data_IF_873724072975
#
_entry.id   IF_873724072975
#
_cell.length_a   1.000
_cell.length_b   1.000
_cell.length_c   1.000
_cell.angle_alpha   90.00
_cell.angle_beta   90.00
_cell.angle_gamma   90.00
#
_symmetry.space_group_name_H-M   'P 1'
#
loop_
_entity.id
_entity.type
_entity.pdbx_description
1 polymer ?
#
# COMPACT_ATOMS: atom_id res chain seq x y z
N UNK A 1 23.73 -24.86 -65.99
CA UNK A 1 23.91 -25.50 -64.25
C UNK A 1 22.70 -24.79 -63.04
N UNK A 2 21.96 -25.87 -62.70
CA UNK A 2 20.99 -25.79 -61.40
C UNK A 2 21.56 -25.49 -60.37
N UNK A 3 21.08 -24.64 -59.30
CA UNK A 3 21.51 -24.19 -58.47
C UNK A 3 20.50 -23.93 -57.49
N UNK A 4 19.97 -24.60 -57.05
CA UNK A 4 18.58 -25.31 -55.38
C UNK A 4 19.49 -23.73 -54.68
N UNK A 5 18.65 -23.25 -53.91
CA UNK A 5 18.44 -23.15 -52.66
C UNK A 5 18.12 -24.21 -51.53
N UNK A 6 18.47 -24.29 -50.62
CA UNK A 6 18.26 -25.02 -49.39
C UNK A 6 17.16 -24.49 -48.50
N UNK A 7 16.08 -25.92 -48.76
CA UNK A 7 15.19 -25.04 -47.66
C UNK A 7 15.54 -25.41 -45.85
N UNK A 8 16.10 -24.69 -45.32
CA UNK A 8 16.19 -24.76 -44.15
C UNK A 8 15.14 -24.96 -43.52
N UNK A 9 14.49 -26.28 -43.22
CA UNK A 9 13.51 -26.30 -42.26
C UNK A 9 13.10 -25.60 -41.10
N UNK A 10 11.71 -24.76 -41.13
CA UNK A 10 11.29 -23.84 -39.78
C UNK A 10 10.83 -25.15 -38.79
N UNK A 11 11.97 -25.68 -37.95
CA UNK A 11 11.68 -26.73 -36.93
C UNK A 11 12.57 -25.88 -35.76
N UNK A 12 11.52 -24.41 -36.10
CA UNK A 12 11.19 -24.02 -34.09
C UNK A 12 10.02 -24.24 -33.54
N UNK A 13 9.67 -25.12 -33.36
CA UNK A 13 8.88 -25.45 -31.84
C UNK A 13 7.95 -24.42 -31.63
N UNK A 14 6.65 -24.56 -31.52
CA UNK A 14 5.59 -23.95 -31.01
C UNK A 14 5.48 -24.88 -29.79
N UNK A 15 6.69 -24.27 -28.68
CA UNK A 15 6.13 -25.22 -27.19
C UNK A 15 5.28 -23.69 -26.79
N UNK A 16 3.93 -24.21 -26.92
CA UNK A 16 3.33 -23.70 -26.26
C UNK A 16 3.56 -23.12 -24.79
N UNK A 17 3.82 -22.42 -24.19
CA UNK A 17 4.07 -21.44 -22.95
C UNK A 17 3.43 -22.30 -21.63
N UNK A 18 3.18 -23.35 -21.30
CA UNK A 18 2.72 -23.78 -20.08
C UNK A 18 3.67 -22.91 -19.08
N UNK A 19 2.26 -22.65 -18.20
CA UNK A 19 2.33 -21.01 -17.12
C UNK A 19 3.42 -21.82 -16.22
N UNK A 20 4.48 -21.62 -16.34
CA UNK A 20 5.35 -22.07 -15.13
C UNK A 20 4.59 -21.80 -13.69
N UNK A 21 4.47 -22.97 -13.08
CA UNK A 21 4.16 -22.80 -11.46
C UNK A 21 5.05 -21.99 -11.00
N UNK A 22 5.23 -21.23 -10.09
CA UNK A 22 5.99 -20.51 -9.28
C UNK A 22 5.90 -20.77 -8.17
N UNK A 23 7.29 -21.33 -7.48
CA UNK A 23 7.49 -21.43 -6.02
C UNK A 23 7.25 -20.16 -4.87
N UNK A 24 7.17 -21.41 -3.97
CA UNK A 24 6.21 -19.84 -3.26
C UNK A 24 7.48 -19.87 -2.06
N UNK A 25 8.59 -20.71 -2.16
CA UNK A 25 9.88 -20.57 -1.04
C UNK A 25 10.91 -19.63 -1.83
N UNK A 26 11.03 -19.93 -3.37
CA UNK A 26 12.27 -19.85 -3.77
C UNK A 26 11.69 -18.52 -4.96
N UNK A 27 12.86 -17.00 -4.91
CA UNK A 27 12.48 -16.04 -6.07
C UNK A 27 12.88 -16.65 -7.37
N UNK A 28 12.61 -16.61 -8.08
CA UNK A 28 12.94 -16.61 -9.75
C UNK A 28 14.73 -15.71 -9.88
N UNK A 29 15.29 -16.26 -10.26
CA UNK A 29 16.84 -14.89 -10.47
C UNK A 29 15.55 -14.24 -11.56
N UNK A 30 15.22 -14.02 -12.34
CA UNK A 30 14.55 -12.92 -13.59
C UNK A 30 13.64 -11.94 -12.67
N UNK A 31 13.18 -12.45 -11.69
CA UNK A 31 12.25 -11.16 -10.66
C UNK A 31 12.47 -10.82 -9.86
N UNK A 32 12.39 -9.16 -9.58
CA UNK A 32 11.91 -9.11 -8.10
C UNK A 32 11.61 -9.54 -7.09
N UNK A 33 11.78 -9.38 -5.99
CA UNK A 33 11.02 -9.70 -4.63
C UNK A 33 9.44 -9.48 -4.66
N UNK A 34 9.05 -8.10 -5.18
CA UNK A 34 7.70 -7.45 -5.03
C UNK A 34 6.77 -8.39 -6.65
N UNK A 35 7.68 -8.52 -7.93
CA UNK A 35 7.01 -8.69 -8.74
C UNK A 35 6.93 -10.52 -8.91
N UNK A 36 7.69 -10.84 -7.94
CA UNK A 36 7.30 -12.45 -7.66
C UNK A 36 5.88 -12.53 -6.28
N UNK A 37 6.05 -11.88 -5.41
CA UNK A 37 4.80 -11.43 -4.51
C UNK A 37 3.84 -11.91 -5.39
N UNK A 38 3.51 -10.12 -6.41
CA UNK A 38 2.40 -9.94 -7.08
C UNK A 38 2.07 -11.69 -7.48
N UNK A 39 3.07 -11.89 -8.68
CA UNK A 39 2.56 -13.43 -9.48
C UNK A 39 2.09 -14.36 -8.92
N UNK A 40 3.12 -14.25 -7.29
CA UNK A 40 2.55 -15.47 -6.63
C UNK A 40 0.91 -15.05 -6.49
N UNK A 41 0.71 -14.15 -6.00
CA UNK A 41 -1.08 -14.11 -6.08
C UNK A 41 -1.57 -13.71 -6.66
N UNK A 42 -1.52 -13.47 -7.90
CA UNK A 42 -2.08 -13.98 -9.41
C UNK A 42 -2.50 -15.23 -9.80
N UNK A 43 -1.62 -15.91 -9.62
CA UNK A 43 -1.48 -17.39 -9.74
C UNK A 43 -2.34 -18.13 -8.76
N UNK A 44 -2.30 -18.03 -7.45
CA UNK A 44 -2.81 -18.56 -6.52
C UNK A 44 -4.12 -17.78 -6.34
N UNK A 45 -4.41 -16.48 -6.80
CA UNK A 45 -5.57 -15.64 -6.29
C UNK A 45 -6.73 -16.53 -7.46
N UNK A 46 -6.63 -16.79 -8.42
CA UNK A 46 -7.63 -17.13 -9.46
C UNK A 46 -8.14 -18.34 -8.67
N UNK A 47 -7.12 -19.00 -7.86
CA UNK A 47 -7.45 -20.34 -7.76
C UNK A 47 -8.62 -20.59 -6.36
N UNK A 48 -8.88 -19.47 -5.43
CA UNK A 48 -9.56 -19.03 -4.24
C UNK A 48 -10.82 -19.43 -4.71
N UNK A 49 -11.35 -20.38 -3.40
CA UNK A 49 -13.04 -20.74 -3.63
C UNK A 49 -13.90 -19.90 -2.80
N UNK A 50 -13.58 -18.35 -3.18
CA UNK A 50 -14.44 -17.10 -2.67
C UNK A 50 -15.34 -16.81 -3.36
N UNK A 51 -16.78 -16.49 -2.24
CA UNK A 51 -17.77 -15.77 -2.87
C UNK A 51 -17.57 -14.76 -3.50
N UNK A 52 -18.38 -13.97 -4.19
CA UNK A 52 -18.22 -12.86 -5.24
C UNK A 52 -19.30 -12.04 -5.03
N UNK A 53 -19.86 -10.76 -4.76
CA UNK A 53 -21.09 -10.05 -4.98
C UNK A 53 -21.08 -9.06 -5.56
N UNK A 54 -21.65 -8.19 -6.41
CA UNK A 54 -21.29 -7.12 -6.98
C UNK A 54 -22.38 -6.02 -6.84
N UNK A 55 -21.52 -4.99 -5.72
CA UNK A 55 -22.63 -4.16 -4.80
C UNK A 55 -23.14 -2.92 -5.88
N UNK A 56 -22.18 -2.68 -6.50
CA UNK A 56 -22.83 -1.55 -7.85
C UNK A 56 -23.47 -2.22 -9.18
N UNK A 57 -23.75 -1.07 -9.75
CA UNK A 57 -24.20 -1.60 -10.86
C UNK A 57 -23.43 -1.55 -12.46
N UNK A 58 -21.61 -1.24 -11.91
CA UNK A 58 -21.72 -1.51 -12.97
C UNK A 58 -20.76 -3.08 -13.44
N UNK A 59 -20.50 -3.82 -14.37
CA UNK A 59 -20.47 -5.52 -14.85
C UNK A 59 -18.55 -5.46 -14.08
N UNK A 60 -17.59 -4.12 -14.28
CA UNK A 60 -16.41 -4.62 -14.70
C UNK A 60 -15.93 -3.82 -13.34
N UNK A 61 -16.01 -2.10 -13.68
CA UNK A 61 -15.63 -1.21 -12.59
C UNK A 61 -16.59 -1.05 -11.96
N UNK A 62 -16.43 -1.50 -10.69
CA UNK A 62 -17.33 -1.73 -9.68
C UNK A 62 -16.68 -1.67 -7.95
N UNK A 63 -17.67 -1.46 -6.96
CA UNK A 63 -17.77 -2.33 -5.47
C UNK A 63 -18.05 -3.66 -5.86
N UNK A 64 -16.90 -4.60 -5.03
CA UNK A 64 -17.22 -6.29 -4.97
C UNK A 64 -17.29 -6.33 -3.69
N UNK A 65 -18.45 -7.08 -3.19
CA UNK A 65 -18.13 -8.31 -2.08
C UNK A 65 -17.36 -9.44 -2.09
N UNK A 66 -16.16 -9.53 -1.19
CA UNK A 66 -15.40 -10.77 -1.16
C UNK A 66 -15.71 -11.59 -0.24
N UNK A 67 -16.32 -13.05 -0.13
CA UNK A 67 -16.41 -13.84 1.21
C UNK A 67 -15.45 -14.82 1.17
N UNK A 68 -15.03 -15.06 2.46
CA UNK A 68 -14.15 -16.11 2.13
C UNK A 68 -14.40 -17.45 3.28
N UNK A 69 -15.24 -18.67 2.81
CA UNK A 69 -15.90 -19.25 3.23
C UNK A 69 -14.79 -20.12 4.26
N UNK A 70 -13.77 -20.12 4.29
CA UNK A 70 -12.97 -21.04 5.50
C UNK A 70 -13.02 -20.36 6.82
N UNK A 71 -12.54 -19.09 6.59
CA UNK A 71 -12.35 -17.88 7.95
C UNK A 71 -13.61 -17.21 8.07
N UNK A 72 -14.86 -17.36 7.20
CA UNK A 72 -15.89 -16.47 7.44
C UNK A 72 -15.95 -14.83 7.37
N UNK A 73 -14.30 -14.45 6.94
CA UNK A 73 -14.41 -13.28 6.58
C UNK A 73 -14.48 -12.34 5.19
N UNK A 74 -15.79 -11.35 5.54
CA UNK A 74 -16.05 -10.79 3.74
C UNK A 74 -14.77 -8.98 3.58
N UNK A 75 -15.05 -9.01 2.71
CA UNK A 75 -13.74 -7.63 2.58
C UNK A 75 -15.23 -7.19 1.39
N UNK A 76 -14.73 -5.79 1.32
CA UNK A 76 -15.18 -4.94 0.44
C UNK A 76 -13.84 -5.03 -0.49
N UNK A 77 -14.16 -4.53 -1.72
CA UNK A 77 -12.90 -4.43 -3.03
C UNK A 77 -13.18 -3.66 -4.29
N UNK A 78 -12.96 -2.95 -4.52
CA UNK A 78 -12.87 -1.50 -5.71
C UNK A 78 -12.33 -1.87 -6.78
N UNK A 79 -12.59 -2.60 -7.80
CA UNK A 79 -11.87 -2.99 -8.85
C UNK A 79 -12.69 -1.41 -10.07
N UNK A 80 -11.02 -0.40 -10.85
CA UNK A 80 -11.29 0.45 -11.55
C UNK A 80 -9.97 0.10 -12.88
N UNK A 81 -9.43 -1.34 -12.67
CA UNK A 81 -8.21 -1.33 -13.57
C UNK A 81 -7.85 -2.66 -13.72
N UNK A 82 -6.74 -3.07 -14.60
CA UNK A 82 -6.17 -4.35 -14.47
C UNK A 82 -5.02 -4.51 -13.85
N UNK A 83 -4.16 -3.23 -13.68
CA UNK A 83 -2.79 -3.38 -13.00
C UNK A 83 -2.79 -2.93 -11.34
N UNK A 84 -1.74 -3.42 -10.63
CA UNK A 84 -1.44 -3.33 -9.25
C UNK A 84 -1.53 -1.47 -9.03
N UNK A 85 -2.35 -0.99 -8.04
CA UNK A 85 -2.80 0.24 -7.58
C UNK A 85 -3.67 0.63 -8.46
N UNK A 86 -4.12 -0.10 -9.25
CA UNK A 86 -5.68 0.46 -10.01
C UNK A 86 -6.56 0.41 -9.51
N UNK A 87 -6.75 -0.79 -8.01
CA UNK A 87 -7.70 -1.32 -7.63
C UNK A 87 -7.19 -1.27 -5.93
N UNK A 88 -8.45 -1.22 -5.22
CA UNK A 88 -8.84 -1.29 -3.83
C UNK A 88 -9.25 -2.26 -2.65
N UNK A 89 -8.57 -2.63 -2.15
CA UNK A 89 -9.03 -3.76 -1.04
C UNK A 89 -9.36 -3.23 0.42
N UNK A 90 -9.99 -3.72 1.12
CA UNK A 90 -9.78 -3.57 2.74
C UNK A 90 -9.68 -4.50 3.66
N UNK A 91 -9.19 -5.47 2.92
CA UNK A 91 -8.41 -6.41 3.86
C UNK A 91 -7.03 -6.71 4.54
N UNK A 92 -6.95 -6.57 5.55
CA UNK A 92 -5.36 -6.43 6.06
C UNK A 92 -4.22 -6.87 5.03
N UNK A 93 -4.41 -7.31 3.94
CA UNK A 93 -3.41 -7.97 3.32
C UNK A 93 -2.69 -6.85 2.36
N UNK A 94 -3.93 -5.99 2.00
CA UNK A 94 -3.59 -4.83 0.97
C UNK A 94 -3.37 -3.72 1.90
N UNK A 95 -4.03 -3.76 2.45
CA UNK A 95 -3.64 -2.72 3.77
C UNK A 95 -1.89 -2.12 4.64
N UNK A 96 -1.50 -3.40 4.18
CA UNK A 96 -0.12 -3.52 5.10
C UNK A 96 1.24 -4.29 3.97
N UNK A 97 0.32 -4.24 2.96
CA UNK A 97 1.84 -4.42 1.67
C UNK A 97 2.05 -3.03 0.75
N UNK A 98 2.75 -3.69 0.18
CA UNK A 98 3.14 -1.96 -0.91
C UNK A 98 3.25 -2.85 -2.58
N UNK A 99 2.13 -3.85 -2.70
CA UNK A 99 2.34 -4.48 -4.03
C UNK A 99 1.20 -3.83 -4.59
N UNK A 100 0.27 -3.02 -4.38
CA UNK A 100 -0.96 -2.56 -5.23
C UNK A 100 -1.69 -3.86 -5.74
N UNK A 101 -1.81 -4.75 -4.77
CA UNK A 101 -2.68 -6.30 -5.08
C UNK A 101 -2.88 -7.29 -3.44
N UNK A 102 -4.13 -7.99 -3.89
CA UNK A 102 -4.10 -9.07 -3.04
C UNK A 102 -4.64 -10.25 -3.46
N UNK A 103 -4.88 -11.12 -2.69
CA UNK A 103 -5.39 -11.93 -3.28
C UNK A 103 -6.56 -12.10 -3.52
N UNK A 104 -7.87 -10.94 -3.00
CA UNK A 104 -8.79 -10.66 -3.33
C UNK A 104 -9.53 -10.04 -4.46
N UNK A 105 -8.20 -9.18 -4.45
CA UNK A 105 -7.99 -8.03 -5.87
C UNK A 105 -7.64 -9.00 -7.20
N UNK A 106 -7.02 -10.01 -7.01
CA UNK A 106 -6.65 -10.64 -8.28
C UNK A 106 -7.43 -12.22 -8.13
N UNK A 107 -7.87 -12.38 -7.21
CA UNK A 107 -9.44 -13.30 -7.78
C UNK A 107 -10.78 -12.89 -8.34
N UNK A 108 -10.63 -11.65 -8.05
CA UNK A 108 -12.45 -10.74 -8.99
C UNK A 108 -11.23 -10.44 -10.04
N UNK A 109 -10.16 -10.01 -10.16
CA UNK A 109 -9.89 -9.31 -11.60
C UNK A 109 -9.76 -11.10 -13.01
N UNK A 110 -9.20 -12.09 -11.85
CA UNK A 110 -9.81 -13.38 -12.97
C UNK A 110 -10.61 -13.99 -12.85
N UNK A 111 -11.77 -13.66 -11.76
CA UNK A 111 -13.17 -14.24 -12.52
C UNK A 111 -13.80 -13.00 -13.81
N UNK A 112 -13.07 -11.40 -13.39
CA UNK A 112 -14.18 -10.38 -14.33
C UNK A 112 -13.29 -10.86 -16.03
N UNK A 113 -12.27 -11.55 -16.36
CA UNK A 113 -11.39 -11.38 -17.21
C UNK A 113 -12.29 -12.59 -17.88
N UNK A 114 -13.07 -13.43 -17.53
CA UNK A 114 -13.81 -14.71 -17.93
C UNK A 114 -15.18 -14.06 -18.66
N UNK A 115 -15.57 -13.22 -18.16
CA UNK A 115 -16.75 -12.53 -18.45
C UNK A 115 -16.49 -11.98 -19.85
N UNK A 116 -17.87 -11.93 -20.55
CA UNK A 116 -18.02 -11.46 -22.56
C UNK A 116 -17.66 -9.80 -21.94
N UNK A 117 -17.03 -9.61 -22.58
CA UNK A 117 -16.83 -7.43 -22.68
C UNK A 117 -15.47 -7.38 -22.05
N UNK A 118 -14.79 -8.06 -21.25
CA UNK A 118 -13.72 -8.08 -20.28
C UNK A 118 -12.66 -6.98 -21.18
N UNK A 119 -12.37 -8.14 -22.15
CA UNK A 119 -10.81 -7.36 -22.80
C UNK A 119 -11.69 -6.00 -23.21
N UNK A 120 -12.58 -5.99 -23.88
CA UNK A 120 -12.99 -4.46 -24.12
C UNK A 120 -13.14 -3.32 -23.13
N UNK A 121 -13.75 -3.83 -21.99
CA UNK A 121 -13.89 -3.05 -21.03
C UNK A 121 -12.50 -2.55 -20.59
N UNK A 122 -11.42 -3.29 -20.04
CA UNK A 122 -10.63 -2.73 -20.03
C UNK A 122 -9.46 -2.53 -20.21
N UNK A 123 -9.42 -2.85 -21.88
CA UNK A 123 -8.58 -1.80 -22.92
C UNK A 123 -9.53 -0.34 -23.01
N UNK A 124 -10.92 0.08 -22.22
CA UNK A 124 -11.65 1.20 -22.63
C UNK A 124 -11.04 1.71 -21.54
N UNK A 125 -10.79 1.05 -20.40
CA UNK A 125 -10.41 1.95 -18.76
C UNK A 125 -11.71 2.54 -18.34
N UNK A 126 -11.18 3.03 -17.53
CA UNK A 126 -12.34 3.60 -16.11
C UNK A 126 -12.05 5.13 -16.24
N UNK A 127 -13.12 5.31 -16.84
CA UNK A 127 -13.15 6.89 -16.97
C UNK A 127 -14.98 7.49 -16.25
N UNK A 128 -15.24 7.69 -14.82
CA UNK A 128 -16.02 7.79 -14.82
C UNK A 128 -16.61 9.68 -14.48
N UNK A 129 -17.64 10.24 -14.49
CA UNK A 129 -17.40 11.82 -15.14
C UNK A 129 -17.25 12.19 -13.68
N UNK A 130 -17.55 11.85 -12.50
CA UNK A 130 -16.33 12.09 -11.11
C UNK A 130 -15.50 12.10 -10.93
N UNK A 131 -14.89 13.21 -9.87
CA UNK A 131 -13.39 12.97 -9.52
C UNK A 131 -13.37 12.22 -8.62
N UNK A 132 -12.13 11.75 -8.13
CA UNK A 132 -11.98 10.46 -6.93
C UNK A 132 -10.56 10.78 -6.34
N UNK A 133 -10.69 11.06 -4.91
CA UNK A 133 -9.55 11.25 -4.16
C UNK A 133 -9.25 9.62 -3.30
N UNK A 134 -8.18 8.57 -3.73
CA UNK A 134 -8.03 7.61 -3.13
C UNK A 134 -6.51 7.26 -2.88
N UNK A 135 -6.50 6.02 -1.77
CA UNK A 135 -5.03 5.86 -1.81
C UNK A 135 -4.53 4.81 -2.06
N UNK A 136 -3.29 4.55 -2.75
CA UNK A 136 -2.40 3.68 -3.36
C UNK A 136 -1.53 2.79 -2.44
N UNK A 137 -1.47 1.67 -2.39
CA UNK A 137 -0.47 0.93 -2.01
C UNK A 137 0.49 0.31 -2.94
N UNK A 138 1.09 0.88 -4.25
CA UNK A 138 2.11 0.19 -4.67
C UNK A 138 3.46 1.19 -4.39
N UNK A 139 4.15 0.33 -3.78
CA UNK A 139 5.53 0.84 -3.21
C UNK A 139 5.56 1.80 -2.07
N UNK A 140 5.07 2.21 -2.42
CA UNK A 140 4.69 3.62 -1.32
C UNK A 140 3.50 3.88 -1.12
N UNK A 141 2.49 3.73 0.74
CA UNK A 141 1.56 4.41 0.26
C UNK A 141 1.13 6.21 0.12
N UNK A 142 0.65 6.43 -0.57
CA UNK A 142 0.57 7.57 -0.98
C UNK A 142 -1.69 7.56 -1.92
N UNK A 143 -1.67 9.23 -1.35
CA UNK A 143 -3.29 9.67 -1.83
C UNK A 143 -3.43 10.21 -3.12
N UNK A 144 -3.69 9.39 -4.13
CA UNK A 144 -3.91 9.79 -5.45
C UNK A 144 -5.58 10.84 -6.52
N UNK A 145 -4.64 11.67 -6.66
CA UNK A 145 -6.51 12.30 -7.33
C UNK A 145 -6.26 11.46 -8.30
N UNK A 146 -7.78 11.39 -9.20
CA UNK A 146 -8.16 11.12 -10.57
C UNK A 146 -9.15 11.59 -10.48
N UNK A 147 -8.59 12.21 -12.19
CA UNK A 147 -9.55 13.35 -12.71
C UNK A 147 -10.94 12.48 -13.92
N UNK A 148 -12.27 12.94 -13.24
CA UNK A 148 -13.22 12.35 -14.18
C UNK A 148 -13.38 13.30 -15.36
N UNK A 149 -14.02 12.41 -16.06
CA UNK A 149 -14.43 12.91 -17.71
C UNK A 149 -14.93 14.52 -17.48
N UNK A 150 -15.70 14.98 -16.62
CA UNK A 150 -16.17 16.32 -16.69
C UNK A 150 -15.79 16.96 -15.31
N UNK A 151 -14.17 16.61 -15.39
CA UNK A 151 -13.41 17.81 -14.19
C UNK A 151 -13.06 19.36 -14.76
N UNK A 152 -13.80 19.72 -14.39
CA UNK A 152 -14.05 21.36 -14.42
C UNK A 152 -11.83 21.60 -14.60
N UNK A 153 -12.18 22.50 -15.80
CA UNK A 153 -10.32 23.25 -15.78
C UNK A 153 -10.34 23.95 -14.37
N UNK A 154 -10.65 24.65 -13.83
CA UNK A 154 -10.78 25.20 -12.73
C UNK A 154 -10.20 23.85 -11.09
N UNK A 155 -10.85 23.13 -11.35
CA UNK A 155 -10.89 21.70 -10.14
C UNK A 155 -9.41 21.15 -10.85
N UNK A 156 -9.35 20.43 -12.03
CA UNK A 156 -8.07 20.22 -12.25
C UNK A 156 -6.63 20.90 -12.27
N UNK A 157 -6.81 22.26 -12.35
CA UNK A 157 -6.00 23.41 -12.29
C UNK A 157 -5.41 23.25 -10.80
N UNK A 158 -6.88 23.29 -9.55
CA UNK A 158 -6.28 23.27 -8.09
C UNK A 158 -5.53 22.55 -7.96
N UNK A 159 -6.29 20.69 -8.25
CA UNK A 159 -5.53 19.64 -8.07
C UNK A 159 -3.83 19.62 -8.50
N UNK A 160 -3.26 20.10 -9.49
CA UNK A 160 -2.34 20.16 -10.03
C UNK A 160 -1.38 20.92 -9.38
N UNK A 161 -1.71 21.96 -8.01
CA UNK A 161 -1.28 22.50 -6.89
C UNK A 161 -0.76 21.33 -6.15
N UNK A 162 -1.68 20.72 -5.86
CA UNK A 162 -1.55 19.88 -4.69
C UNK A 162 -1.11 18.34 -5.21
N UNK A 163 -0.99 17.61 -6.30
CA UNK A 163 -0.94 16.45 -6.61
C UNK A 163 -0.21 16.72 -8.47
N UNK A 164 0.98 15.68 -8.20
CA UNK A 164 1.70 15.54 -9.53
C UNK A 164 1.79 15.21 -10.72
N UNK A 165 1.07 15.80 -11.94
CA UNK A 165 0.14 15.02 -12.78
C UNK A 165 1.73 14.11 -13.37
N UNK A 166 2.64 14.08 -13.15
CA UNK A 166 3.90 13.68 -13.54
C UNK A 166 4.02 12.05 -13.12
N UNK A 167 3.15 12.15 -12.10
CA UNK A 167 3.55 11.02 -11.03
C UNK A 167 2.49 10.46 -10.70
N UNK A 168 1.57 9.87 -11.99
CA UNK A 168 0.37 9.49 -11.73
C UNK A 168 -0.80 10.70 -10.79
N UNK A 169 -0.73 12.01 -10.49
CA UNK A 169 -1.28 12.58 -9.69
C UNK A 169 -1.63 12.18 -8.07
N UNK A 170 0.29 12.10 -7.76
CA UNK A 170 0.54 11.36 -6.89
C UNK A 170 0.20 13.11 -5.75
N UNK A 171 0.04 12.93 -4.12
CA UNK A 171 -0.02 14.11 -3.61
C UNK A 171 1.25 14.50 -3.11
N UNK A 172 1.64 15.66 -3.18
CA UNK A 172 2.72 16.46 -3.05
C UNK A 172 2.54 16.49 -1.18
N UNK A 173 4.05 16.70 -0.98
CA UNK A 173 3.69 16.67 0.76
C UNK A 173 3.26 18.25 0.83
N UNK A 174 1.82 17.38 2.06
CA UNK A 174 0.21 18.15 2.41
C UNK A 174 0.75 19.58 2.80
N UNK A 175 0.35 20.32 2.30
CA UNK A 175 -0.36 21.29 2.83
C UNK A 175 -2.05 21.47 3.24
N UNK A 176 -2.60 21.35 4.55
CA UNK A 176 -3.45 21.21 4.68
C UNK A 176 -4.80 22.01 3.71
N UNK A 177 -4.29 23.22 3.57
CA UNK A 177 -5.39 24.75 3.00
C UNK A 177 -5.12 23.69 1.61
N UNK A 178 -4.34 23.29 1.21
CA UNK A 178 -4.76 22.79 0.05
C UNK A 178 -5.59 22.05 -0.84
N UNK A 179 -6.05 20.88 0.23
CA UNK A 179 -6.95 20.05 -0.55
C UNK A 179 -8.08 20.71 -0.16
N UNK A 180 -8.64 21.32 1.13
CA UNK A 180 -9.43 21.89 1.57
C UNK A 180 -10.16 22.64 0.52
N UNK A 181 -9.41 23.94 -0.34
CA UNK A 181 -9.63 24.75 -1.01
C UNK A 181 -10.02 23.52 -2.40
N UNK A 182 -9.21 22.36 -2.33
CA UNK A 182 -9.65 21.79 -4.10
C UNK A 182 -10.66 21.11 -3.74
N UNK A 183 -11.74 20.72 -2.89
CA UNK A 183 -13.17 20.11 -2.35
C UNK A 183 -13.96 21.36 -2.51
N UNK A 184 -13.56 22.20 -1.69
CA UNK A 184 -14.57 24.06 -1.79
C UNK A 184 -14.79 23.94 -3.40
N UNK A 185 -13.72 23.60 -4.38
CA UNK A 185 -13.50 24.48 -5.71
C UNK A 185 -14.32 23.26 -6.13
N UNK A 186 -14.38 21.67 -6.36
CA UNK A 186 -15.34 21.10 -6.35
C UNK A 186 -16.39 21.13 -6.28
N UNK A 187 -17.00 21.61 -5.08
CA UNK A 187 -18.13 21.57 -4.81
C UNK A 187 -18.90 23.20 -5.53
N UNK A 188 -18.13 23.92 -5.57
CA UNK A 188 -18.70 25.61 -6.20
C UNK A 188 -18.79 25.36 -7.81
N UNK A 189 -17.93 24.13 -8.28
CA UNK A 189 -18.04 24.27 -9.46
C UNK A 189 -19.60 23.23 -10.09
N UNK A 190 -20.08 22.48 -8.92
CA UNK A 190 -21.44 21.33 -9.12
C UNK A 190 -20.57 19.77 -9.48
N UNK A 191 -19.32 19.86 -9.25
CA UNK A 191 -18.52 18.91 -9.47
C UNK A 191 -18.72 17.54 -8.45
N UNK A 192 -18.69 16.28 -8.66
CA UNK A 192 -18.95 15.72 -7.59
C UNK A 192 -16.92 15.10 -7.25
N UNK A 193 -16.70 15.46 -6.15
CA UNK A 193 -15.63 14.94 -5.81
C UNK A 193 -15.35 13.83 -4.53
N UNK A 194 -15.63 12.40 -4.89
CA UNK A 194 -15.33 11.36 -4.23
C UNK A 194 -14.10 10.78 -3.48
N UNK A 195 -13.90 11.17 -2.52
CA UNK A 195 -13.18 10.95 -1.16
C UNK A 195 -13.43 9.65 -0.71
N UNK A 196 -12.26 8.38 -0.79
CA UNK A 196 -12.42 6.96 -0.12
C UNK A 196 -12.03 7.07 1.13
N UNK A 197 -13.03 6.44 2.20
CA UNK A 197 -12.31 7.10 3.78
C UNK A 197 -11.13 6.38 4.53
N UNK A 198 -10.37 5.39 3.59
CA UNK A 198 -8.93 5.08 3.78
C UNK A 198 -7.95 6.24 3.22
N UNK A 199 -8.00 6.74 2.54
CA UNK A 199 -7.43 8.01 2.04
C UNK A 199 -7.75 9.55 2.82
N UNK A 200 -8.68 9.48 3.10
CA UNK A 200 -8.85 10.73 4.79
C UNK A 200 -8.58 10.52 5.69
N UNK A 201 -8.65 9.09 6.47
CA UNK A 201 -8.57 8.85 7.55
C UNK A 201 -6.47 8.62 7.11
N UNK A 202 -6.25 8.08 6.63
CA UNK A 202 -4.50 8.26 5.96
C UNK A 202 -4.20 9.79 6.14
N UNK A 203 -4.78 10.31 5.37
CA UNK A 203 -4.56 12.44 5.09
C UNK A 203 -4.56 12.75 6.91
N UNK A 204 -5.68 12.19 7.63
CA UNK A 204 -6.10 12.36 9.23
C UNK A 204 -5.09 11.89 10.28
N UNK A 205 -4.53 10.66 9.70
CA UNK A 205 -3.35 10.56 10.33
C UNK A 205 -1.61 11.47 10.51
N UNK A 206 -1.88 11.44 9.03
CA UNK A 206 -0.70 12.51 8.69
C UNK A 206 -0.72 14.05 9.49
N UNK A 207 -1.88 14.69 9.22
CA UNK A 207 -2.26 15.64 9.78
C UNK A 207 -2.00 15.97 11.48
N UNK A 208 -2.20 14.85 12.25
CA UNK A 208 -2.33 14.10 14.05
C UNK A 208 -0.83 14.13 13.73
N UNK A 209 -0.06 13.30 13.46
CA UNK A 209 1.51 13.52 13.30
C UNK A 209 2.43 14.20 13.15
N UNK A 210 2.02 15.29 11.84
CA UNK A 210 2.50 16.82 12.19
C UNK A 210 2.21 17.88 13.20
N UNK A 211 0.83 18.00 13.64
CA UNK A 211 0.36 18.01 15.10
C UNK A 211 1.63 18.06 16.24
N UNK A 212 1.44 16.45 16.34
CA UNK A 212 2.68 16.25 16.95
C UNK A 212 4.12 16.46 17.18
N UNK A 213 4.43 16.42 15.48
CA UNK A 213 5.81 16.69 15.67
C UNK A 213 5.69 18.35 16.16
N UNK A 214 5.04 19.20 15.81
CA UNK A 214 4.93 20.78 15.73
C UNK A 214 4.88 20.52 17.21
N UNK A 215 4.27 20.13 18.16
CA UNK A 215 3.72 20.13 19.49
C UNK A 215 5.10 20.00 20.07
N UNK A 216 5.89 18.68 19.78
CA UNK A 216 7.13 18.07 20.76
C UNK A 216 8.22 19.28 20.00
N UNK A 217 8.36 19.71 19.19
CA UNK A 217 9.30 20.61 18.59
C UNK A 217 9.29 22.05 19.34
N UNK A 218 8.09 22.22 20.15
CA UNK A 218 8.30 23.62 21.12
C UNK A 218 8.21 23.19 22.19
N UNK A 219 8.19 21.63 22.25
CA UNK A 219 8.24 21.08 24.22
C UNK A 219 9.84 21.31 24.05
N UNK A 220 10.47 20.51 23.29
CA UNK A 220 11.92 20.14 22.49
C UNK A 220 12.20 20.88 21.78
N UNK A 221 12.28 21.65 21.90
CA UNK A 221 13.90 22.69 21.03
C UNK A 221 14.69 22.30 20.48
N UNK A 222 15.81 21.08 21.09
CA UNK A 222 16.77 20.46 21.00
C UNK A 222 16.48 18.96 20.73
N UNK A 223 15.57 18.54 20.65
CA UNK A 223 14.89 16.90 20.30
C UNK A 223 15.08 16.11 21.26
N UNK A 224 16.24 15.40 21.06
CA UNK A 224 16.57 14.40 22.26
C UNK A 224 17.92 14.77 23.36
N UNK A 225 18.45 15.79 22.88
CA UNK A 225 19.27 16.37 23.75
C UNK A 225 18.85 17.51 24.34
N UNK A 226 17.68 17.41 24.79
CA UNK A 226 16.82 18.63 25.34
C UNK A 226 16.85 18.22 26.86
N UNK A 227 17.38 19.10 27.33
CA UNK A 227 17.64 18.55 29.03
C UNK A 227 16.46 18.73 29.94
N UNK A 228 15.11 19.36 29.74
CA UNK A 228 14.25 19.14 30.15
C UNK A 228 13.15 17.78 30.38
N UNK A 229 13.95 17.29 29.27
CA UNK A 229 13.20 15.49 29.17
C UNK A 229 14.14 14.70 30.53
N UNK A 230 15.27 15.20 30.96
CA UNK A 230 15.83 14.52 31.94
C UNK A 230 15.01 14.53 33.32
N UNK A 231 13.94 15.56 33.22
CA UNK A 231 12.78 16.09 34.56
C UNK A 231 12.29 15.46 34.76
N UNK A 232 11.44 14.48 33.65
CA UNK A 232 10.13 14.18 32.82
C UNK A 232 9.95 12.55 33.91
N UNK A 233 11.35 11.83 34.10
CA UNK A 233 11.75 10.65 34.30
C UNK A 233 12.26 10.81 35.76
N UNK A 234 12.79 9.78 36.98
CA UNK A 234 13.57 9.78 37.56
C UNK A 234 14.55 9.02 37.37
N UNK A 235 14.52 7.86 36.15
CA UNK A 235 15.85 7.00 35.66
C UNK A 235 16.13 8.38 34.76
N UNK A 236 17.33 8.19 34.23
CA UNK A 236 17.89 9.21 32.98
C UNK A 236 17.59 7.90 32.03
N UNK A 237 17.41 8.25 30.84
CA UNK A 237 16.97 7.53 29.87
C UNK A 237 18.39 7.60 28.71
N UNK A 238 18.85 6.34 28.36
CA UNK A 238 19.74 6.87 27.33
C UNK A 238 19.32 7.50 25.97
N UNK A 239 20.43 7.87 24.88
CA UNK A 239 19.99 8.79 24.03
C UNK A 239 18.99 7.93 22.87
N UNK A 240 19.33 7.16 22.88
CA UNK A 240 18.42 5.73 21.82
C UNK A 240 17.28 6.00 22.19
N UNK A 241 16.83 5.63 23.48
CA UNK A 241 15.51 5.24 24.14
C UNK A 241 14.53 6.73 24.38
N UNK A 242 15.33 7.81 24.43
CA UNK A 242 14.49 9.08 24.37
C UNK A 242 14.22 9.47 23.01
N UNK A 243 15.21 8.74 21.54
CA UNK A 243 15.11 9.36 20.18
C UNK A 243 13.43 8.42 19.82
N UNK A 244 13.82 7.07 20.72
CA UNK A 244 12.77 5.95 20.16
C UNK A 244 11.39 6.22 21.02
N UNK A 245 11.28 7.37 22.23
CA UNK A 245 10.01 7.56 22.79
C UNK A 245 9.67 9.08 22.10
N UNK A 246 10.64 9.77 21.59
CA UNK A 246 9.97 10.66 20.45
C UNK A 246 9.40 10.87 19.44
N UNK A 247 10.23 9.48 18.64
CA UNK A 247 9.60 8.84 17.61
C UNK A 247 8.03 7.98 17.81
N UNK A 248 7.76 7.56 18.89
CA UNK A 248 6.86 6.82 19.18
C UNK A 248 5.73 7.79 19.04
N UNK A 249 5.64 8.82 20.17
CA UNK A 249 5.03 10.18 20.05
C UNK A 249 4.31 10.53 18.84
N UNK A 250 6.00 11.33 18.35
CA UNK A 250 5.49 11.66 16.36
C UNK A 250 4.74 10.88 15.76
N UNK A 251 5.00 9.60 16.03
CA UNK A 251 3.83 8.53 15.02
C UNK A 251 3.12 8.08 15.25
N UNK A 252 2.46 8.21 16.29
CA UNK A 252 1.46 7.88 17.08
C UNK A 252 0.65 6.79 17.54
N UNK A 253 1.32 5.86 16.68
CA UNK A 253 1.20 4.44 16.14
C UNK A 253 2.75 3.72 15.95
N UNK A 254 3.23 3.03 16.68
CA UNK A 254 4.65 2.61 16.19
C UNK A 254 4.90 1.11 17.33
N UNK A 255 5.42 0.38 16.20
CA UNK A 255 5.82 -0.70 16.69
C UNK A 255 7.67 -0.91 17.09
N UNK A 256 7.89 -0.75 18.49
CA UNK A 256 9.46 -0.52 18.53
C UNK A 256 10.28 -1.96 18.65
N UNK A 257 10.45 -2.18 17.57
CA UNK A 257 11.72 -3.39 16.93
C UNK A 257 13.30 -2.78 17.69
N UNK A 258 13.34 -3.25 19.18
CA UNK A 258 14.62 -3.33 19.78
C UNK A 258 14.96 -4.33 20.24
N UNK A 259 16.90 -4.34 20.18
CA UNK A 259 17.64 -5.99 20.07
C UNK A 259 17.15 -6.35 21.48
N UNK A 260 17.36 -7.51 21.57
CA UNK A 260 17.04 -8.01 23.15
C UNK A 260 18.45 -8.00 24.04
N UNK A 261 18.21 -6.82 24.95
CA UNK A 261 19.79 -6.15 25.18
C UNK A 261 19.34 -5.10 26.00
N UNK A 262 18.90 -3.92 25.19
CA UNK A 262 19.21 -2.91 25.18
C UNK A 262 17.89 -2.08 26.52
N UNK A 263 17.98 -3.07 27.55
CA UNK A 263 16.79 -2.56 28.95
C UNK A 263 15.47 -1.86 28.47
N UNK A 264 14.73 -2.65 28.02
CA UNK A 264 13.19 -2.51 27.79
C UNK A 264 12.69 -2.83 29.65
N UNK A 265 13.16 -3.14 30.38
CA UNK A 265 12.70 -3.38 31.56
C UNK A 265 14.44 -1.91 32.56
N UNK A 266 13.46 -1.18 33.45
CA UNK A 266 14.61 -0.90 34.02
C UNK A 266 14.59 -1.20 34.90
N UNK A 267 16.08 -2.63 35.06
CA UNK A 267 16.35 -2.81 36.29
C UNK A 267 17.56 -2.38 36.97
N UNK A 268 17.52 -1.91 38.02
CA UNK A 268 18.62 -1.50 38.50
C UNK A 268 19.92 -2.39 38.51
N UNK A 269 21.27 -2.22 38.39
CA UNK A 269 22.40 -3.27 38.18
C UNK A 269 22.33 -3.87 39.65
N UNK A 270 22.80 -4.84 39.44
CA UNK A 270 24.36 -5.16 40.64
C UNK A 270 25.75 -5.56 39.75
N UNK A 271 26.13 -4.97 38.93
CA UNK A 271 27.42 -5.63 38.90
C UNK A 271 27.69 -6.29 40.77
N UNK A 272 29.16 -6.98 40.83
CA UNK A 272 29.79 -7.79 40.21
C UNK A 272 30.35 -9.20 40.97
N UNK A 273 29.97 -10.34 39.47
CA UNK A 273 31.50 -11.14 39.30
C UNK A 273 31.40 -12.35 38.96
N UNK A 274 31.98 -12.47 37.53
CA UNK A 274 32.50 -13.92 37.76
C UNK A 274 31.42 -14.70 36.57
N UNK A 275 31.55 -14.79 35.07
CA UNK A 275 31.72 -15.96 34.64
C UNK A 275 32.62 -16.35 33.55
N UNK A 276 32.90 -17.24 33.53
CA UNK A 276 33.26 -18.14 32.19
C UNK A 276 32.00 -19.37 31.40
N UNK A 277 31.97 -19.40 30.85
CA UNK A 277 31.62 -20.72 29.49
C UNK A 277 30.14 -21.72 30.22
N UNK A 278 29.22 -21.36 29.13
CA UNK A 278 29.12 -22.63 28.43
C UNK A 278 27.87 -22.39 27.65
N UNK A 279 27.75 -23.00 26.23
CA UNK A 279 26.51 -22.93 25.13
C UNK A 279 25.97 -23.95 25.19
N UNK A 280 24.61 -24.13 24.65
CA UNK A 280 23.87 -23.88 23.74
C UNK A 280 22.27 -23.97 23.72
N UNK A 281 21.64 -22.91 22.64
CA UNK A 281 20.60 -23.67 21.64
C UNK A 281 19.28 -24.03 22.81
N UNK A 282 18.45 -23.24 22.57
CA UNK A 282 16.91 -23.83 22.61
C UNK A 282 15.86 -22.51 21.93
N UNK A 283 15.41 -23.51 20.59
CA UNK A 283 13.96 -22.97 19.92
C UNK A 283 12.77 -23.66 20.75
N UNK A 284 11.89 -22.57 21.23
CA UNK A 284 10.92 -22.91 21.32
C UNK A 284 9.62 -22.17 21.04
N UNK A 285 8.66 -22.01 19.71
CA UNK A 285 7.21 -21.59 19.75
C UNK A 285 6.88 -20.38 19.89
#
# INVERSE_FOLDING_TARGET
>A
MKTKPLSVKAAQASKSARKLKLSRTHVPAELSPADWQRALRRQFGGEQAFGLENVGMQPFFSEFRVSNPLSKSTYRVTIRGKYPGDNDCACPDYASNELGTCKHIEFILATLEKKRGAKAAFAHGYHPPFSELYLRNDSTRAVHFRPGTDCPAAVRKAAALSFDEGCDWRLRDERPATLDRLMALAAENGHELRAHGDALDFLAGRRDADRRSLALDGLFPRGAADPSLNKLLKVPLYPYQIEGALFAVRAGRALIGDEMGLGKTIRPSPSPKSWPSILPYRKCW
#
